data_IF_900279452279
#
_entry.id   IF_900279452279
#
_cell.length_a   1.000
_cell.length_b   1.000
_cell.length_c   1.000
_cell.angle_alpha   90.00
_cell.angle_beta   90.00
_cell.angle_gamma   90.00
#
_symmetry.space_group_name_H-M   'P 1'
#
loop_
_entity.id
_entity.type
_entity.pdbx_description
1 polymer ?
#
# COMPACT_ATOMS: atom_id res chain seq x y z
N UNK A 1 -18.90 72.01 0.14
CA UNK A 1 -19.57 71.21 0.79
C UNK A 1 -18.30 69.98 0.56
N UNK A 2 -17.67 69.30 1.31
CA UNK A 2 -16.91 67.97 0.95
C UNK A 2 -17.81 67.31 1.65
N UNK A 3 -18.15 65.69 0.77
CA UNK A 3 -19.06 64.77 1.28
C UNK A 3 -17.68 63.65 1.82
N UNK A 4 -17.60 63.62 3.02
CA UNK A 4 -16.85 62.64 3.76
C UNK A 4 -17.35 61.16 3.30
N UNK A 5 -16.75 60.26 2.63
CA UNK A 5 -17.09 59.11 2.30
C UNK A 5 -16.76 58.33 2.90
N UNK A 6 -17.63 57.75 3.88
CA UNK A 6 -17.82 56.35 4.91
C UNK A 6 -17.19 55.29 4.36
N UNK A 7 -16.10 54.87 4.55
CA UNK A 7 -15.66 53.26 4.45
C UNK A 7 -16.63 52.44 4.74
N UNK A 8 -17.36 51.04 3.85
CA UNK A 8 -18.00 50.11 4.47
C UNK A 8 -17.85 49.14 5.14
N UNK A 9 -18.31 49.54 6.38
CA UNK A 9 -17.69 48.50 7.41
C UNK A 9 -17.68 46.88 7.36
N UNK A 10 -16.52 46.63 7.78
CA UNK A 10 -16.16 45.47 7.37
C UNK A 10 -17.23 44.47 7.39
N UNK A 11 -17.89 43.12 6.68
CA UNK A 11 -18.97 42.48 7.37
C UNK A 11 -18.15 41.31 8.24
N UNK A 12 -18.94 40.94 9.41
CA UNK A 12 -18.70 39.96 10.09
C UNK A 12 -18.33 38.63 9.46
N UNK A 13 -18.86 38.12 8.40
CA UNK A 13 -18.78 36.79 7.37
C UNK A 13 -17.12 37.50 6.56
N UNK A 14 -16.80 38.13 6.02
CA UNK A 14 -15.17 38.77 5.72
C UNK A 14 -14.48 38.38 6.97
N UNK A 15 -14.51 38.82 8.18
CA UNK A 15 -13.44 38.84 9.30
C UNK A 15 -13.60 37.40 9.54
N UNK A 16 -14.39 36.93 9.71
CA UNK A 16 -14.52 35.32 10.29
C UNK A 16 -13.85 34.58 8.92
N UNK A 17 -14.23 34.91 7.73
CA UNK A 17 -13.50 33.95 6.59
C UNK A 17 -11.49 34.96 6.62
N UNK A 18 -11.02 35.78 7.20
CA UNK A 18 -9.87 35.98 7.21
C UNK A 18 -9.43 35.60 7.76
N UNK A 19 -9.76 35.17 9.33
CA UNK A 19 -9.37 34.36 10.03
C UNK A 19 -9.30 33.07 10.01
N UNK A 20 -10.61 32.31 9.76
CA UNK A 20 -10.09 30.94 9.57
C UNK A 20 -9.49 30.32 8.05
N UNK A 21 -9.57 31.08 7.20
CA UNK A 21 -8.37 30.80 5.78
C UNK A 21 -7.07 31.07 6.19
N UNK A 22 -6.24 31.31 7.13
CA UNK A 22 -5.30 31.16 7.51
C UNK A 22 -5.13 29.44 8.20
N UNK A 23 -6.06 29.05 8.81
CA UNK A 23 -6.35 27.10 9.52
C UNK A 23 -6.80 26.53 8.09
N UNK A 24 -7.52 27.08 7.58
CA UNK A 24 -7.57 26.14 6.35
C UNK A 24 -6.39 25.93 5.33
N UNK A 25 -5.67 26.74 5.30
CA UNK A 25 -4.22 26.49 4.85
C UNK A 25 -3.30 25.78 5.25
N UNK A 26 -3.19 25.98 6.17
CA UNK A 26 -2.55 25.07 7.41
C UNK A 26 -3.11 23.97 7.33
N UNK A 27 -4.52 23.57 7.69
CA UNK A 27 -4.81 22.47 7.43
C UNK A 27 -4.10 21.43 5.74
N UNK A 28 -4.46 22.64 4.99
CA UNK A 28 -4.37 21.34 3.50
C UNK A 28 -3.04 21.29 3.36
N UNK A 29 -2.14 21.84 4.38
CA UNK A 29 -0.35 21.58 4.25
C UNK A 29 -0.19 20.01 5.34
N UNK A 30 -0.85 20.27 6.26
CA UNK A 30 -0.97 19.17 7.20
C UNK A 30 -1.48 18.12 6.97
N UNK A 31 -2.67 17.60 5.82
CA UNK A 31 -3.45 16.83 6.12
C UNK A 31 -1.95 15.95 5.07
N UNK A 32 -1.26 16.28 3.86
CA UNK A 32 -0.64 14.90 2.81
C UNK A 32 0.84 14.82 4.01
N UNK A 33 1.43 16.11 4.24
CA UNK A 33 2.35 15.48 5.75
C UNK A 33 1.71 14.89 6.78
N UNK A 34 0.71 14.39 7.48
CA UNK A 34 0.13 13.51 8.11
C UNK A 34 -0.12 12.12 7.32
N UNK A 35 0.26 12.04 5.85
CA UNK A 35 -0.41 10.77 5.24
C UNK A 35 1.08 10.21 4.57
N UNK A 36 2.12 10.94 4.35
CA UNK A 36 3.38 10.94 4.22
C UNK A 36 4.45 9.61 4.31
N UNK A 37 4.03 9.63 6.29
CA UNK A 37 4.72 8.45 6.21
C UNK A 37 4.21 7.04 5.94
N UNK A 38 3.21 7.03 6.00
CA UNK A 38 1.83 5.75 6.05
C UNK A 38 2.53 5.21 4.07
N UNK A 39 2.42 6.22 3.26
CA UNK A 39 2.79 6.60 1.92
C UNK A 39 4.07 5.90 1.53
N UNK A 40 5.41 6.47 2.27
CA UNK A 40 6.79 5.99 1.71
C UNK A 40 7.19 4.58 2.74
N UNK A 41 6.44 4.50 3.17
CA UNK A 41 6.33 2.93 4.36
C UNK A 41 5.90 2.02 2.90
N UNK A 42 4.68 1.89 2.37
CA UNK A 42 3.71 1.26 1.46
C UNK A 42 4.64 1.09 0.22
N UNK A 43 5.28 1.96 -0.31
CA UNK A 43 6.36 2.06 -1.69
C UNK A 43 7.41 1.13 -1.47
N UNK A 44 8.22 1.61 0.34
CA UNK A 44 9.32 0.89 -0.18
C UNK A 44 9.08 -0.62 0.45
N UNK A 45 8.19 -0.93 0.87
CA UNK A 45 7.70 -2.29 0.42
C UNK A 45 7.15 -3.02 -0.30
N UNK A 46 6.69 -2.00 -1.75
CA UNK A 46 6.35 -2.54 -2.99
C UNK A 46 7.58 -2.72 -3.64
N UNK A 47 8.88 -2.05 -3.70
CA UNK A 47 9.99 -1.81 -3.96
C UNK A 47 10.94 -3.16 -3.56
N UNK A 48 10.62 -3.52 -2.39
CA UNK A 48 11.34 -4.73 -1.84
C UNK A 48 12.06 -3.95 -1.12
N UNK A 49 12.79 -2.79 -0.92
CA UNK A 49 13.47 -2.27 0.12
C UNK A 49 13.22 -2.31 1.59
N UNK A 50 12.29 -2.73 1.78
CA UNK A 50 12.01 -3.54 3.40
C UNK A 50 11.78 -4.97 3.41
N UNK A 51 12.40 -5.47 2.39
CA UNK A 51 12.41 -7.25 2.07
C UNK A 51 11.41 -7.66 1.56
N UNK A 52 10.74 -9.17 1.48
CA UNK A 52 10.13 -9.97 1.04
C UNK A 52 8.92 -9.94 1.18
N UNK A 53 8.12 -8.94 2.27
CA UNK A 53 7.09 -8.78 2.83
C UNK A 53 6.94 -7.84 4.08
N UNK A 54 6.35 -7.74 5.02
CA UNK A 54 5.69 -7.36 6.38
C UNK A 54 5.76 -8.58 7.20
N UNK A 55 5.73 -9.71 7.05
CA UNK A 55 5.53 -11.00 7.66
C UNK A 55 6.40 -11.77 7.10
N UNK A 56 7.69 -12.47 7.05
CA UNK A 56 8.53 -13.24 6.64
C UNK A 56 7.37 -14.92 7.42
N UNK A 57 7.60 -15.67 6.43
CA UNK A 57 6.80 -17.08 7.02
C UNK A 57 8.36 -18.07 7.12
N UNK A 58 9.34 -17.55 6.23
CA UNK A 58 10.54 -18.72 6.19
C UNK A 58 10.75 -18.90 5.11
N UNK A 59 11.55 -19.75 5.07
CA UNK A 59 12.28 -20.92 4.21
C UNK A 59 11.52 -22.15 4.01
N UNK A 60 11.09 -22.34 2.93
CA UNK A 60 10.30 -23.60 2.52
C UNK A 60 10.93 -24.25 1.61
N UNK A 61 11.09 -25.79 1.86
CA UNK A 61 11.94 -26.75 1.07
C UNK A 61 11.20 -27.32 -0.04
N UNK A 62 11.23 -27.27 -1.46
CA UNK A 62 10.46 -28.09 -2.21
C UNK A 62 10.83 -28.88 -3.18
N UNK A 63 10.72 -29.99 -2.60
CA UNK A 63 11.93 -30.96 -3.55
C UNK A 63 13.55 -30.77 -3.33
N UNK A 64 14.24 -30.61 -4.27
CA UNK A 64 15.55 -29.89 -4.52
C UNK A 64 15.41 -28.20 -4.56
N UNK A 65 14.45 -27.37 -4.25
CA UNK A 65 14.40 -25.68 -4.39
C UNK A 65 14.43 -25.60 -3.01
N UNK A 66 14.49 -24.86 -2.55
CA UNK A 66 14.15 -23.90 -1.69
C UNK A 66 13.56 -22.29 -1.99
N UNK A 67 12.70 -21.64 -1.19
CA UNK A 67 11.81 -20.07 -1.44
C UNK A 67 11.83 -20.16 -0.31
N UNK A 68 12.14 -18.59 -0.04
CA UNK A 68 11.73 -18.08 1.17
C UNK A 68 10.08 -17.12 0.77
N UNK A 69 9.06 -17.29 1.67
CA UNK A 69 7.94 -16.57 1.31
C UNK A 69 7.74 -15.58 2.30
N UNK A 70 7.02 -14.43 2.04
CA UNK A 70 6.51 -13.59 2.89
C UNK A 70 4.90 -13.37 2.85
N UNK A 71 4.30 -12.82 3.29
CA UNK A 71 3.08 -11.83 3.62
C UNK A 71 3.62 -10.54 2.93
N UNK A 72 2.43 -10.30 1.74
CA UNK A 72 3.07 -9.09 1.27
C UNK A 72 2.48 -7.84 2.47
N UNK A 73 1.43 -8.62 3.08
CA UNK A 73 0.39 -7.47 4.39
C UNK A 73 0.39 -8.27 5.25
N UNK A 74 0.68 -7.93 6.76
CA UNK A 74 0.44 -8.52 7.62
C UNK A 74 -0.78 -8.20 8.13
N UNK A 75 -1.95 -8.41 7.61
CA UNK A 75 -3.50 -8.14 7.87
C UNK A 75 -4.28 -9.61 7.04
N UNK A 76 -5.39 -9.27 7.44
CA UNK A 76 -6.84 -10.60 6.85
C UNK A 76 -6.94 -9.71 5.23
N UNK A 77 -7.21 -11.51 4.62
CA UNK A 77 -7.39 -10.79 3.26
C UNK A 77 -8.66 -9.82 3.14
N UNK A 78 -8.21 -9.14 1.55
CA UNK A 78 -8.39 -8.06 1.51
C UNK A 78 -9.77 -8.28 -0.17
N UNK A 79 -10.78 -8.02 -0.07
CA UNK A 79 -11.81 -7.55 -0.68
C UNK A 79 -11.56 -7.66 -2.31
N UNK A 80 -11.24 -8.40 -3.36
CA UNK A 80 -10.69 -7.89 -4.56
C UNK A 80 -11.77 -8.58 -5.93
N UNK A 81 -12.66 -7.37 -5.45
CA UNK A 81 -14.04 -7.54 -6.33
C UNK A 81 -14.61 -9.33 -6.81
N UNK A 82 -14.85 -9.71 -7.99
CA UNK A 82 -15.44 -10.74 -8.26
C UNK A 82 -14.60 -11.93 -7.87
N UNK A 83 -13.35 -11.83 -7.60
CA UNK A 83 -12.53 -13.05 -7.15
C UNK A 83 -12.53 -13.22 -5.56
N UNK A 84 -13.29 -12.32 -5.19
CA UNK A 84 -13.32 -12.38 -3.49
C UNK A 84 -12.57 -12.24 -2.80
N UNK A 85 -12.24 -12.74 -0.88
CA UNK A 85 -11.23 -12.37 -0.45
C UNK A 85 -9.40 -12.75 -0.75
N UNK A 86 -9.05 -12.21 -0.78
CA UNK A 86 -7.58 -12.44 -1.26
C UNK A 86 -6.50 -12.05 -0.38
N UNK A 87 -5.17 -12.30 -0.54
CA UNK A 87 -4.16 -12.11 0.43
C UNK A 87 -3.15 -12.37 -0.27
N UNK A 88 -2.10 -11.19 -0.84
CA UNK A 88 -0.88 -11.32 -1.02
C UNK A 88 0.51 -12.03 -0.35
N UNK A 89 1.13 -12.79 -1.57
CA UNK A 89 2.12 -13.39 -1.00
C UNK A 89 3.64 -13.14 -1.92
N UNK A 90 4.36 -13.02 -1.18
CA UNK A 90 5.87 -12.56 -1.81
C UNK A 90 5.96 -13.29 -1.91
N UNK A 91 7.72 -14.44 -3.21
CA UNK A 91 8.37 -15.61 -2.66
C UNK A 91 9.92 -15.02 -3.31
N UNK A 92 10.54 -15.55 -2.88
CA UNK A 92 12.19 -15.28 -3.25
C UNK A 92 12.52 -17.30 -3.59
N UNK A 93 12.84 -17.23 -4.95
CA UNK A 93 13.72 -18.76 -5.03
C UNK A 93 15.15 -18.60 -4.37
N UNK A 94 15.77 -19.43 -4.21
CA UNK A 94 17.08 -19.42 -4.15
C UNK A 94 17.66 -18.99 -5.04
N UNK A 95 19.17 -18.44 -5.01
CA UNK A 95 20.38 -17.94 -6.10
C UNK A 95 20.16 -18.97 -6.97
N UNK A 96 20.44 -20.17 -6.56
CA UNK A 96 21.07 -21.29 -7.42
C UNK A 96 19.76 -21.84 -8.15
N UNK A 97 18.06 -21.36 -7.72
CA UNK A 97 17.28 -22.33 -8.11
C UNK A 97 16.63 -20.95 -9.51
N UNK A 98 16.89 -19.96 -9.85
CA UNK A 98 16.17 -18.93 -10.71
C UNK A 98 16.40 -19.62 -11.88
N UNK A 99 17.56 -19.89 -12.26
CA UNK A 99 17.95 -20.39 -13.92
C UNK A 99 17.25 -21.71 -14.22
N UNK A 100 16.45 -22.41 -13.24
CA UNK A 100 16.52 -23.80 -12.79
C UNK A 100 14.69 -24.03 -13.04
N UNK A 101 14.08 -22.49 -12.31
CA UNK A 101 13.04 -22.87 -12.03
C UNK A 101 11.93 -22.05 -13.05
N UNK A 102 10.94 -22.64 -14.00
CA UNK A 102 10.52 -22.04 -14.70
C UNK A 102 9.61 -21.07 -14.26
N UNK A 103 8.39 -21.55 -13.28
CA UNK A 103 7.57 -21.58 -12.78
C UNK A 103 7.07 -21.68 -11.22
N UNK A 104 6.76 -20.68 -10.48
CA UNK A 104 6.42 -20.84 -9.02
C UNK A 104 4.76 -20.72 -8.69
N UNK A 105 3.95 -21.70 -7.83
CA UNK A 105 2.78 -21.57 -8.04
C UNK A 105 2.41 -21.44 -6.47
N UNK A 106 1.89 -20.62 -5.82
CA UNK A 106 0.82 -21.19 -4.66
C UNK A 106 -0.43 -21.82 -4.54
N UNK A 107 -1.07 -22.19 -3.81
CA UNK A 107 -2.05 -22.20 -3.37
C UNK A 107 -1.96 -23.40 -2.02
N UNK A 108 -3.24 -22.88 -1.33
CA UNK A 108 -3.74 -22.84 0.09
C UNK A 108 -4.50 -24.13 0.06
N UNK A 109 -3.98 -25.43 0.85
CA UNK A 109 -5.06 -26.39 0.74
C UNK A 109 -4.57 -27.31 -0.92
N UNK A 110 -5.32 -28.55 -0.91
CA UNK A 110 -4.92 -30.05 -1.47
C UNK A 110 -5.39 -29.54 -2.89
N UNK A 111 -4.56 -29.39 -4.00
CA UNK A 111 -4.99 -29.25 -5.81
C UNK A 111 -6.06 -30.17 -5.93
N UNK A 112 -7.33 -30.16 -6.41
CA UNK A 112 -7.87 -30.83 -7.65
C UNK A 112 -7.07 -31.76 -8.95
N UNK A 113 -6.12 -30.96 -9.53
CA UNK A 113 -5.60 -30.94 -10.42
C UNK A 113 -4.50 -29.64 -11.05
N UNK A 114 -3.67 -29.73 -11.91
CA UNK A 114 -2.86 -28.55 -11.99
C UNK A 114 -3.42 -27.35 -12.74
N UNK A 115 -4.69 -27.46 -13.09
CA UNK A 115 -5.81 -26.01 -13.20
C UNK A 115 -6.06 -25.47 -12.23
N UNK A 116 -6.31 -26.01 -11.23
CA UNK A 116 -6.39 -26.12 -9.72
C UNK A 116 -5.18 -25.32 -9.32
N UNK A 117 -3.83 -25.26 -9.51
CA UNK A 117 -2.65 -24.91 -9.10
C UNK A 117 -2.58 -23.67 -8.02
N UNK A 118 -3.32 -22.71 -7.95
CA UNK A 118 -3.83 -21.80 -7.65
C UNK A 118 -2.71 -20.14 -8.56
N UNK A 119 -2.46 -18.93 -7.96
CA UNK A 119 -2.23 -18.46 -8.52
C UNK A 119 -0.69 -18.21 -8.94
N UNK A 120 -0.11 -18.22 -9.95
CA UNK A 120 1.09 -18.13 -10.60
C UNK A 120 2.30 -17.13 -9.95
N UNK A 121 3.04 -17.03 -9.62
CA UNK A 121 4.11 -15.70 -8.98
C UNK A 121 4.08 -14.85 -9.95
N UNK A 122 4.78 -13.73 -10.47
CA UNK A 122 4.70 -13.04 -11.27
C UNK A 122 5.96 -12.30 -10.54
N UNK A 123 7.03 -11.77 -11.01
CA UNK A 123 8.35 -11.20 -10.45
C UNK A 123 9.64 -12.17 -11.47
#
# INVERSE_FOLDING_TARGET
MSKVAVAPSASSLSRFWHKWRFHINVLLVLIPLGFMPKYFSDNALDRGDKGLGQRDVGEIQVGPWSLRLAEDRNEAPRLSGPSGYMKSFNAALCNACIDRVKATYLRIGKPRSLRTAGVIFFG
#
